data_IF_315758813862
#
_entry.id   IF_315758813862
#
_cell.length_a   1.000
_cell.length_b   1.000
_cell.length_c   1.000
_cell.angle_alpha   90.00
_cell.angle_beta   90.00
_cell.angle_gamma   90.00
#
_symmetry.space_group_name_H-M   'P 1'
#
loop_
_entity.id
_entity.type
_entity.pdbx_description
1 polymer ?
#
# COMPACT_ATOMS: atom_id res chain seq x y z
N UNK A 1 -34.72 16.33 -6.55
CA UNK A 1 -33.52 15.93 -6.42
C UNK A 1 -32.86 15.45 -7.98
N UNK A 2 -32.29 16.30 -8.71
CA UNK A 2 -32.02 15.98 -10.02
C UNK A 2 -30.87 14.05 -9.71
N UNK A 3 -31.42 13.39 -10.36
CA UNK A 3 -30.56 11.64 -10.44
C UNK A 3 -29.23 12.72 -11.13
N UNK A 4 -27.84 12.99 -11.31
CA UNK A 4 -26.97 12.77 -11.79
C UNK A 4 -27.22 11.30 -13.11
N UNK A 5 -27.25 12.53 -13.98
CA UNK A 5 -26.94 11.78 -15.23
C UNK A 5 -25.67 10.81 -15.40
N UNK A 6 -26.21 9.28 -16.01
CA UNK A 6 -25.03 8.02 -16.06
C UNK A 6 -23.78 8.56 -16.88
N UNK A 7 -23.58 9.62 -17.28
CA UNK A 7 -22.17 10.05 -17.89
C UNK A 7 -21.59 11.24 -16.70
N UNK A 8 -22.45 11.61 -15.49
CA UNK A 8 -21.92 12.00 -14.65
C UNK A 8 -20.68 10.93 -13.70
N UNK A 9 -21.69 10.22 -13.24
CA UNK A 9 -21.49 9.05 -12.46
C UNK A 9 -20.13 8.63 -13.03
N UNK A 10 -19.50 8.34 -14.13
CA UNK A 10 -18.80 7.65 -14.90
C UNK A 10 -17.49 8.58 -14.76
N UNK A 11 -18.16 9.31 -15.25
CA UNK A 11 -16.37 10.87 -15.23
C UNK A 11 -16.03 10.89 -13.76
N UNK A 12 -17.15 11.00 -12.54
CA UNK A 12 -16.50 10.95 -11.51
C UNK A 12 -15.61 9.44 -10.80
N UNK A 13 -16.19 8.66 -11.30
CA UNK A 13 -15.45 7.28 -11.20
C UNK A 13 -14.21 7.06 -11.52
N UNK A 14 -14.32 7.34 -12.70
CA UNK A 14 -13.20 7.47 -13.98
C UNK A 14 -11.81 8.94 -12.90
N UNK A 15 -12.34 9.98 -12.68
CA UNK A 15 -11.74 10.66 -11.58
C UNK A 15 -10.87 9.97 -10.41
N UNK A 16 -11.85 9.64 -9.55
CA UNK A 16 -11.17 9.05 -8.37
C UNK A 16 -10.61 7.67 -8.49
N UNK A 17 -10.63 6.95 -9.70
CA UNK A 17 -9.56 5.60 -10.25
C UNK A 17 -8.60 6.24 -10.29
N UNK A 18 -8.26 7.34 -11.32
CA UNK A 18 -7.26 8.44 -11.94
C UNK A 18 -6.12 8.92 -10.19
N UNK A 19 -6.92 9.32 -9.48
CA UNK A 19 -6.19 9.67 -8.48
C UNK A 19 -5.68 8.23 -7.32
N UNK A 20 -6.48 7.13 -7.34
CA UNK A 20 -5.98 5.94 -6.56
C UNK A 20 -4.88 5.20 -7.23
N UNK A 21 -4.96 5.85 -9.43
CA UNK A 21 -3.59 4.95 -9.51
C UNK A 21 -2.32 5.50 -9.31
N UNK A 22 -2.41 7.35 -9.60
CA UNK A 22 -1.33 8.15 -9.18
C UNK A 22 -0.55 8.05 -8.04
N UNK A 23 -1.55 7.61 -6.51
CA UNK A 23 -1.27 7.86 -5.19
C UNK A 23 -0.08 6.36 -4.94
N UNK A 24 -0.92 5.44 -5.68
CA UNK A 24 -0.09 3.99 -5.96
C UNK A 24 1.12 4.26 -6.81
N UNK A 25 0.98 4.56 -7.69
CA UNK A 25 2.34 4.87 -8.90
C UNK A 25 3.76 5.14 -7.79
N UNK A 26 3.01 6.97 -7.11
CA UNK A 26 3.96 7.56 -6.49
C UNK A 26 4.31 6.92 -5.21
N UNK A 27 3.40 6.04 -4.49
CA UNK A 27 3.99 5.58 -3.53
C UNK A 27 5.28 4.22 -3.68
N UNK A 28 5.09 3.77 -5.21
CA UNK A 28 5.85 2.87 -5.70
C UNK A 28 7.33 3.49 -6.15
N UNK A 29 7.05 5.02 -6.10
CA UNK A 29 8.41 5.30 -6.05
C UNK A 29 9.05 5.83 -5.54
N UNK A 30 8.37 6.13 -4.30
CA UNK A 30 8.73 6.16 -2.83
C UNK A 30 9.73 5.23 -2.25
N UNK A 31 9.40 3.61 -2.05
CA UNK A 31 10.36 2.35 -2.26
C UNK A 31 11.16 2.54 -3.47
N UNK A 32 11.30 2.72 -4.41
CA UNK A 32 12.01 2.82 -5.75
C UNK A 32 13.23 3.96 -5.17
N UNK A 33 13.18 5.14 -4.37
CA UNK A 33 14.05 5.93 -4.19
C UNK A 33 14.69 5.86 -2.61
N UNK A 34 14.14 4.67 -1.85
CA UNK A 34 14.75 4.51 -0.65
C UNK A 34 15.63 3.25 -1.22
N UNK A 35 15.30 2.13 -2.27
CA UNK A 35 16.12 1.26 -2.66
C UNK A 35 17.81 2.04 -3.33
N UNK A 36 17.18 2.85 -3.67
CA UNK A 36 17.92 3.39 -4.66
C UNK A 36 19.38 4.39 -3.80
N UNK A 37 18.72 5.00 -2.82
CA UNK A 37 19.55 5.72 -1.49
C UNK A 37 20.76 4.31 -0.94
N UNK A 38 20.15 2.76 -0.93
CA UNK A 38 21.28 2.08 -0.28
C UNK A 38 22.48 1.51 -1.56
N UNK A 39 21.88 1.99 -2.52
CA UNK A 39 23.08 1.87 -3.96
C UNK A 39 24.25 2.71 -3.69
N UNK A 40 23.97 4.24 -3.11
CA UNK A 40 24.22 5.23 -3.39
C UNK A 40 25.73 5.47 -1.92
N UNK A 41 24.67 4.68 -1.17
CA UNK A 41 25.73 4.89 0.07
C UNK A 41 26.82 3.24 0.67
N UNK A 42 26.52 2.60 0.01
CA UNK A 42 27.57 1.79 0.06
C UNK A 42 28.26 1.28 1.50
N UNK A 43 27.34 0.54 1.76
CA UNK A 43 28.08 0.25 3.27
C UNK A 43 29.08 -1.41 3.19
N UNK A 44 29.94 -1.43 3.94
CA UNK A 44 30.02 -3.03 4.00
C UNK A 44 29.60 -3.80 4.70
N UNK A 45 29.81 -5.20 4.22
CA UNK A 45 29.26 -6.23 4.74
C UNK A 45 29.30 -6.90 6.04
N UNK A 46 28.26 -6.67 6.65
CA UNK A 46 28.80 -6.88 8.06
C UNK A 46 28.56 -8.64 8.42
N UNK A 47 29.18 -9.24 8.50
CA UNK A 47 28.50 -10.90 8.73
C UNK A 47 28.50 -11.30 10.35
N UNK A 48 28.22 -10.72 11.15
CA UNK A 48 28.29 -10.64 12.50
C UNK A 48 26.96 -11.31 12.57
N UNK A 49 26.82 -12.43 13.63
CA UNK A 49 25.74 -13.24 13.74
C UNK A 49 24.41 -12.11 14.87
N UNK A 50 24.90 -11.00 15.39
CA UNK A 50 23.95 -10.08 15.63
C UNK A 50 23.32 -9.16 14.87
N UNK A 51 23.56 -8.83 14.25
CA UNK A 51 23.32 -8.58 12.67
C UNK A 51 22.73 -9.43 12.08
N UNK A 52 22.61 -10.42 11.81
CA UNK A 52 21.50 -11.80 11.28
C UNK A 52 20.43 -11.68 11.78
N UNK A 53 20.55 -11.62 13.69
CA UNK A 53 19.19 -11.70 14.03
C UNK A 53 18.43 -10.34 14.07
N UNK A 54 18.96 -9.23 14.03
CA UNK A 54 18.23 -8.14 14.11
C UNK A 54 17.67 -7.87 12.63
N UNK A 55 18.24 -7.93 11.46
CA UNK A 55 17.58 -8.40 10.00
C UNK A 55 16.54 -9.25 10.34
N UNK A 56 16.97 -10.59 10.82
CA UNK A 56 15.66 -11.26 10.81
C UNK A 56 14.18 -10.91 11.05
N UNK A 57 14.52 -9.94 12.75
CA UNK A 57 13.81 -9.47 13.38
C UNK A 57 12.48 -8.79 12.83
N UNK A 58 13.71 -7.61 11.71
CA UNK A 58 12.75 -6.75 11.16
C UNK A 58 12.43 -7.13 9.81
N UNK A 59 13.11 -8.09 9.75
CA UNK A 59 12.01 -8.38 8.15
C UNK A 59 10.70 -9.27 8.36
N UNK A 60 10.76 -9.92 9.41
CA UNK A 60 9.38 -10.83 10.10
C UNK A 60 8.76 -9.92 10.12
N UNK A 61 9.46 -8.17 11.15
CA UNK A 61 8.32 -7.31 11.18
C UNK A 61 7.27 -6.36 10.45
N UNK A 62 8.73 -6.67 8.83
CA UNK A 62 8.21 -6.00 7.38
C UNK A 62 7.30 -7.15 6.96
N UNK A 63 7.09 -8.03 6.93
CA UNK A 63 6.33 -9.66 6.62
C UNK A 63 4.81 -9.20 7.35
N UNK A 64 5.02 -9.01 8.43
CA UNK A 64 3.88 -8.90 9.26
C UNK A 64 2.99 -7.64 8.72
N UNK A 65 3.85 -6.66 9.05
CA UNK A 65 3.25 -5.49 8.48
C UNK A 65 2.44 -5.61 7.09
N UNK A 66 2.95 -6.32 5.93
CA UNK A 66 2.15 -6.51 4.67
C UNK A 66 1.28 -7.61 4.73
N UNK A 67 1.47 -8.49 5.57
CA UNK A 67 -0.25 -9.41 6.39
C UNK A 67 -1.01 -8.05 6.73
N UNK A 68 -0.78 -7.67 7.98
CA UNK A 68 -1.80 -6.66 8.82
C UNK A 68 -2.53 -5.81 7.53
N UNK A 69 -1.80 -5.25 6.03
CA UNK A 69 -2.49 -4.20 5.51
C UNK A 69 -3.17 -4.83 4.95
N UNK A 70 -3.70 -5.89 3.88
CA UNK A 70 -4.68 -7.06 3.69
C UNK A 70 -5.44 -6.85 4.61
N UNK A 71 -5.55 -7.32 6.07
CA UNK A 71 -6.33 -7.29 6.65
C UNK A 71 -7.36 -5.76 7.21
N UNK A 72 -6.39 -4.45 7.52
CA UNK A 72 -6.76 -3.54 7.59
C UNK A 72 -7.86 -2.69 6.03
N UNK A 73 -7.21 -3.25 4.75
CA UNK A 73 -7.90 -2.81 3.67
C UNK A 73 -9.36 -3.88 3.66
N UNK A 74 -9.10 -5.07 3.83
CA UNK A 74 -10.66 -5.34 4.11
C UNK A 74 -11.60 -5.06 4.82
N UNK A 75 -10.99 -4.61 5.93
CA UNK A 75 -11.83 -4.28 7.33
C UNK A 75 -12.74 -2.98 6.77
N UNK A 76 -11.73 -1.73 6.13
CA UNK A 76 -11.80 -0.32 5.92
C UNK A 76 -12.84 -0.70 4.34
N UNK A 77 -12.69 -1.38 3.33
CA UNK A 77 -13.25 -1.63 2.19
C UNK A 77 -14.99 -2.63 2.28
N UNK A 78 -14.88 -2.77 3.46
CA UNK A 78 -16.20 -3.67 4.15
C UNK A 78 -17.01 -2.69 4.61
N UNK A 79 -16.45 -1.41 5.37
CA UNK A 79 -17.09 -0.26 6.03
C UNK A 79 -17.27 0.13 4.94
N UNK A 80 -17.02 0.65 3.66
CA UNK A 80 -17.03 1.32 2.76
C UNK A 80 -18.45 0.83 1.87
N UNK A 81 -18.35 -0.54 1.98
CA UNK A 81 -19.57 -0.99 1.12
C UNK A 81 -20.85 -0.79 2.12
N UNK A 82 -20.42 -0.99 3.60
CA UNK A 82 -21.67 -1.07 4.26
C UNK A 82 -22.52 0.80 4.50
N UNK A 83 -21.27 1.52 4.22
CA UNK A 83 -21.74 2.76 4.75
C UNK A 83 -21.92 3.62 3.05
N UNK A 84 -21.76 2.71 2.16
CA UNK A 84 -22.25 3.51 0.54
C UNK A 84 -20.85 4.39 0.61
N UNK A 85 -19.66 4.73 0.40
CA UNK A 85 -18.91 5.72 0.60
C UNK A 85 -17.37 5.47 -0.18
N UNK A 86 -17.61 5.41 -1.10
CA UNK A 86 -16.35 5.42 -2.17
C UNK A 86 -14.75 5.80 -2.13
N UNK A 87 -15.71 7.25 -0.87
CA UNK A 87 -13.98 7.87 -0.11
C UNK A 87 -13.21 7.02 1.25
N UNK A 88 -13.89 5.90 1.67
CA UNK A 88 -13.41 4.97 2.54
C UNK A 88 -12.60 3.55 1.37
N UNK A 89 -12.93 3.66 0.31
CA UNK A 89 -12.44 2.61 -0.52
C UNK A 89 -10.90 3.56 -0.63
N UNK A 90 -10.72 4.53 -1.11
CA UNK A 90 -9.45 5.40 -1.00
C UNK A 90 -8.39 5.35 0.09
N UNK A 91 -9.08 5.67 1.17
CA UNK A 91 -8.54 5.04 2.52
C UNK A 91 -7.90 4.46 2.89
N UNK A 92 -9.17 3.24 2.84
CA UNK A 92 -8.60 1.73 2.76
C UNK A 92 -7.19 1.38 2.23
N UNK A 93 -7.25 2.07 0.51
CA UNK A 93 -6.14 1.69 0.24
C UNK A 93 -4.30 2.73 0.11
N UNK A 94 -4.76 3.20 1.08
CA UNK A 94 -3.56 4.50 1.35
C UNK A 94 -3.04 4.30 2.29
N UNK A 95 -3.96 3.50 3.26
CA UNK A 95 -3.51 2.75 4.33
C UNK A 95 -2.67 1.67 4.10
N UNK A 96 -3.47 0.74 3.58
CA UNK A 96 -2.55 -0.43 2.97
C UNK A 96 -1.23 -0.22 2.23
N UNK A 97 -1.04 0.72 1.64
CA UNK A 97 0.11 1.17 0.85
C UNK A 97 1.26 1.74 2.18
N UNK A 98 0.69 2.46 3.14
CA UNK A 98 1.75 3.36 3.99
C UNK A 98 2.35 1.97 5.40
N UNK A 99 1.51 0.95 5.36
CA UNK A 99 1.95 -0.57 6.06
C UNK A 99 2.54 -1.25 5.08
N UNK A 100 3.02 -1.17 3.80
CA UNK A 100 3.81 -1.23 2.95
C UNK A 100 5.02 -1.12 2.91
N UNK A 101 4.57 0.73 2.92
CA UNK A 101 6.03 1.32 2.61
C UNK A 101 6.12 1.42 4.31
N UNK A 102 6.12 1.54 5.14
CA UNK A 102 6.50 1.35 6.48
C UNK A 102 7.51 -0.39 6.69
N UNK A 103 6.87 -1.27 5.82
CA UNK A 103 7.77 -2.30 6.05
C UNK A 103 9.22 -1.92 5.11
N UNK A 104 9.00 -1.19 3.79
CA UNK A 104 10.52 -0.83 3.08
C UNK A 104 11.25 0.24 4.11
N UNK A 105 10.54 0.97 4.96
CA UNK A 105 11.65 1.44 5.74
C UNK A 105 12.34 1.02 6.82
N UNK A 106 11.71 -0.17 7.21
CA UNK A 106 12.31 -1.46 8.31
C UNK A 106 13.35 -1.76 7.13
N UNK A 107 13.48 -2.48 6.27
CA UNK A 107 14.26 -2.92 5.09
C UNK A 107 15.58 -1.60 5.12
N UNK A 108 15.39 -0.55 5.28
CA UNK A 108 16.02 0.92 4.91
C UNK A 108 16.79 0.87 6.47
N UNK A 109 16.19 0.96 7.44
CA UNK A 109 16.88 1.07 8.30
C UNK A 109 17.42 0.22 8.96
N UNK A 110 16.98 -1.27 8.35
CA UNK A 110 18.28 -2.58 8.26
C UNK A 110 19.42 -2.37 7.78
N UNK A 111 19.17 -2.14 6.65
CA UNK A 111 20.68 -0.76 5.51
C UNK A 111 21.39 -0.05 6.63
N UNK A 112 21.10 0.64 7.11
CA UNK A 112 21.74 1.41 7.60
C UNK A 112 22.25 0.63 8.89
N UNK A 113 21.43 0.24 9.68
CA UNK A 113 21.83 -0.30 11.24
C UNK A 113 22.95 -1.72 10.86
N UNK A 114 22.83 -2.34 10.22
CA UNK A 114 23.13 -3.70 10.12
C UNK A 114 24.45 -3.89 9.22
N UNK A 115 24.02 -3.12 8.37
CA UNK A 115 25.09 -3.60 6.68
C UNK A 115 24.92 -4.83 6.03
N UNK A 116 23.82 -5.48 6.59
CA UNK A 116 24.19 -7.19 6.14
C UNK A 116 23.33 -7.08 5.05
N UNK A 117 24.27 -8.19 3.69
CA UNK A 117 23.57 -8.04 2.40
C UNK A 117 21.47 -8.42 2.91
N UNK A 118 21.10 -8.85 3.57
CA UNK A 118 19.73 -9.62 2.93
C UNK A 118 18.71 -8.53 3.81
N UNK A 119 19.54 -7.43 3.74
CA UNK A 119 18.05 -6.05 3.98
C UNK A 119 17.07 -5.70 2.91
N UNK A 120 17.70 -6.34 1.55
CA UNK A 120 16.96 -6.33 0.58
C UNK A 120 16.10 -7.13 0.62
N UNK A 121 15.35 -8.12 1.60
CA UNK A 121 14.72 -9.10 1.22
C UNK A 121 13.01 -8.50 1.87
N UNK A 122 12.94 -7.65 2.66
CA UNK A 122 12.62 -6.93 3.09
C UNK A 122 11.98 -5.74 2.23
N UNK A 123 12.74 -5.04 1.31
CA UNK A 123 12.68 -4.38 0.15
C UNK A 123 11.41 -4.73 -0.80
N UNK A 124 11.91 -6.31 -1.33
CA UNK A 124 10.76 -7.15 -1.89
C UNK A 124 9.85 -7.69 -1.44
N UNK A 125 9.44 -7.22 0.14
CA UNK A 125 8.46 -8.52 0.53
C UNK A 125 7.40 -6.72 0.30
N UNK A 126 7.81 -5.94 0.90
CA UNK A 126 6.67 -4.51 0.76
C UNK A 126 6.67 -3.95 -0.14
N UNK A 127 7.24 -4.16 -1.72
CA UNK A 127 7.38 -4.26 -2.98
C UNK A 127 6.23 -5.01 -3.63
N UNK A 128 6.08 -6.31 -3.37
CA UNK A 128 5.70 -7.53 -3.70
C UNK A 128 3.92 -7.06 -2.87
N UNK A 129 3.66 -7.06 -1.65
CA UNK A 129 2.47 -5.99 -1.30
C UNK A 129 1.92 -4.81 -2.25
N UNK A 130 2.84 -3.96 -2.47
CA UNK A 130 2.34 -2.76 -3.17
C UNK A 130 1.71 -2.98 -4.10
N UNK A 131 2.56 -4.27 -5.25
CA UNK A 131 2.04 -4.61 -6.09
C UNK A 131 0.37 -5.09 -5.85
N UNK A 132 0.75 -6.21 -4.83
CA UNK A 132 -0.99 -7.00 -4.82
C UNK A 132 -2.18 -5.80 -4.12
N UNK A 133 -1.46 -4.71 -3.72
CA UNK A 133 -2.67 -3.48 -3.51
C UNK A 133 -2.54 -2.69 -4.57
N UNK A 134 -2.33 -2.98 -5.87
CA UNK A 134 -3.05 -2.04 -7.15
C UNK A 134 -4.47 -2.12 -7.13
N UNK A 135 -5.04 -0.77 -7.21
CA UNK A 135 -6.07 -0.07 -7.71
C UNK A 135 -6.91 -0.49 -8.45
N UNK A 136 -8.44 -1.43 -8.04
CA UNK A 136 -9.03 -1.95 -9.42
C UNK A 136 -10.58 -1.52 -9.06
N UNK A 137 -11.03 -0.87 -10.79
CA UNK A 137 -12.22 -0.37 -10.41
C UNK A 137 -13.54 -0.84 -9.73
N UNK A 138 -13.57 -2.07 -9.87
CA UNK A 138 -14.44 -2.84 -8.90
C UNK A 138 -14.83 -2.55 -8.04
N UNK A 139 -14.20 -2.57 -6.72
CA UNK A 139 -14.49 -1.72 -5.53
C UNK A 139 -14.81 -0.25 -5.31
N UNK A 140 -14.64 0.54 -6.44
CA UNK A 140 -15.14 1.88 -6.70
C UNK A 140 -17.23 1.62 -7.12
N UNK A 141 -16.90 0.74 -8.08
CA UNK A 141 -18.24 0.71 -8.30
C UNK A 141 -19.34 -0.26 -7.68
N UNK A 142 -18.76 -1.29 -7.17
CA UNK A 142 -19.76 -1.66 -5.79
C UNK A 142 -20.30 -0.72 -5.25
N UNK A 143 -18.97 0.48 -4.39
CA UNK A 143 -19.67 0.81 -3.03
C UNK A 143 -20.24 2.63 -3.72
N UNK A 144 -20.90 2.47 -4.68
CA UNK A 144 -21.40 3.29 -5.46
C UNK A 144 -22.80 3.03 -6.12
N UNK A 145 -22.87 2.13 -6.55
CA UNK A 145 -24.03 1.28 -7.30
C UNK A 145 -25.54 1.53 -6.26
N UNK A 146 -25.42 0.97 -4.95
CA UNK A 146 -26.28 0.58 -4.27
C UNK A 146 -27.42 1.95 -4.01
N UNK A 147 -26.46 2.96 -3.85
CA UNK A 147 -27.29 4.59 -3.46
C UNK A 147 -28.42 5.06 -4.36
N UNK A 148 -28.17 4.91 -5.33
CA UNK A 148 -29.50 5.24 -6.44
C UNK A 148 -30.41 3.82 -6.40
N UNK A 149 -30.41 2.72 -6.03
CA UNK A 149 -31.52 2.59 -5.77
C UNK A 149 -32.39 2.21 -4.34
N UNK A 150 -32.00 2.59 -3.55
CA UNK A 150 -32.55 3.13 -1.93
C UNK A 150 -33.01 5.11 -1.87
N UNK A 151 -33.28 5.60 -2.93
CA UNK A 151 -33.26 6.63 -2.65
C UNK A 151 -34.75 6.96 -3.39
N UNK A 152 -35.60 5.90 -3.23
CA UNK A 152 -36.96 5.68 -3.20
C UNK A 152 -37.81 6.17 -2.63
#
# INVERSE_FOLDING_TARGET
MQQPQPDELTKQLDARYRTMTILWGALVLTLGLYFVMTIFIQKPDSEDTQSRVLTFALTAAGVFLVIVSFAVKQKVVSQAEAKQDPALVQTGLIIALAFCESAALLGLFDFFTTGNRFYFVTFIVALVGMILHFPRREHLAVASYRRQISGK
#
